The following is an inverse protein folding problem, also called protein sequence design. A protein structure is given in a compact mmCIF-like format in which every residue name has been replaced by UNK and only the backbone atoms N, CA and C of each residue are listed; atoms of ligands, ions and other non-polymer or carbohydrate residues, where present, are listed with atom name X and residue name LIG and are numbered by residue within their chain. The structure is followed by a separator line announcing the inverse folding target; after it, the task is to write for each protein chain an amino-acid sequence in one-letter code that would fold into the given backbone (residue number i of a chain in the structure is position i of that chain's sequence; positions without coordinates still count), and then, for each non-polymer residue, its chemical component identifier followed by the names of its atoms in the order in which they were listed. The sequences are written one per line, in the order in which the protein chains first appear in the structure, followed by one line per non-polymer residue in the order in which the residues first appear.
data_IF_785863926341
#
_entry.id   IF_785863926341
#
_cell.length_a   1.000
_cell.length_b   1.000
_cell.length_c   1.000
_cell.angle_alpha   90.00
_cell.angle_beta   90.00
_cell.angle_gamma   90.00
#
_symmetry.space_group_name_H-M   'P 1'
#
loop_
_entity.id
_entity.type
_entity.pdbx_description
1 polymer ?
#
# COMPACT_ATOMS: atom_id res chain seq x y z
N UNK A 1 12.37 23.51 9.85
CA UNK A 1 12.52 21.77 9.79
C UNK A 1 14.26 21.68 8.82
N UNK A 2 14.68 21.41 9.72
CA UNK A 2 16.76 20.59 9.21
C UNK A 2 16.12 19.99 7.57
N UNK A 3 16.62 20.12 6.66
CA UNK A 3 16.28 18.95 5.08
C UNK A 3 17.24 18.39 5.67
N UNK A 4 16.38 17.04 5.75
CA UNK A 4 17.22 15.18 6.20
C UNK A 4 17.85 15.36 4.51
N UNK A 5 19.84 15.67 4.64
CA UNK A 5 20.32 14.88 3.84
C UNK A 5 20.38 13.83 3.35
N UNK A 6 19.58 13.05 2.37
CA UNK A 6 19.80 11.47 2.17
C UNK A 6 21.08 11.39 1.61
N UNK A 7 21.42 9.97 1.88
CA UNK A 7 22.92 9.94 0.45
C UNK A 7 22.25 9.50 -0.24
N UNK A 8 23.19 9.20 -1.27
CA UNK A 8 23.14 8.64 -2.87
C UNK A 8 22.14 7.53 -2.68
N UNK A 9 22.62 6.48 -2.07
CA UNK A 9 22.00 5.37 -2.17
C UNK A 9 20.52 5.44 -1.33
N UNK A 10 20.38 5.99 -0.60
CA UNK A 10 18.98 6.53 0.53
C UNK A 10 18.19 6.92 -0.96
N UNK A 11 18.63 8.02 -1.35
CA UNK A 11 17.76 8.61 -3.00
C UNK A 11 17.56 7.52 -3.95
N UNK A 12 18.21 6.91 -4.19
CA UNK A 12 17.65 6.12 -5.08
C UNK A 12 16.58 5.08 -4.31
N UNK A 13 17.14 4.44 -3.32
CA UNK A 13 16.23 3.74 -3.00
C UNK A 13 14.46 4.40 -2.89
N UNK A 14 14.24 5.51 -2.43
CA UNK A 14 13.55 6.04 -2.39
C UNK A 14 12.98 6.05 -3.50
N UNK A 15 13.76 6.96 -4.35
CA UNK A 15 13.44 6.77 -5.86
C UNK A 15 12.34 5.77 -6.46
N UNK A 16 13.66 4.53 -6.38
CA UNK A 16 12.66 3.08 -6.82
C UNK A 16 11.47 2.77 -5.87
N UNK A 17 11.24 3.18 -4.58
CA UNK A 17 10.25 2.81 -3.94
C UNK A 17 8.90 3.83 -4.76
N UNK A 18 9.01 5.03 -4.95
CA UNK A 18 8.01 5.88 -5.32
C UNK A 18 7.53 5.34 -6.94
N UNK A 19 8.66 5.04 -7.76
CA UNK A 19 8.76 4.73 -8.85
C UNK A 19 7.70 3.19 -9.40
N UNK A 20 8.01 2.23 -8.13
CA UNK A 20 6.92 0.49 -8.11
C UNK A 20 5.93 1.18 -7.21
N UNK A 21 5.66 2.52 -6.62
CA UNK A 21 4.21 2.34 -5.81
C UNK A 21 2.83 1.84 -6.44
N UNK A 22 3.09 2.21 -7.44
CA UNK A 22 1.39 1.66 -8.02
C UNK A 22 1.32 0.40 -7.99
N UNK A 23 2.84 -0.77 -8.74
CA UNK A 23 2.89 -2.20 -8.29
C UNK A 23 2.54 -2.73 -6.84
N UNK A 24 3.38 -1.96 -6.15
CA UNK A 24 3.32 -2.14 -4.65
C UNK A 24 1.97 -1.92 -4.01
N UNK A 25 1.17 -1.37 -4.64
CA UNK A 25 -0.36 -0.78 -3.68
C UNK A 25 -0.88 -1.96 -4.71
N UNK A 26 -0.76 -2.48 -5.72
CA UNK A 26 -1.79 -3.24 -6.69
C UNK A 26 -1.11 -5.07 -6.08
N UNK A 27 -0.35 -5.35 -5.29
CA UNK A 27 -0.05 -6.69 -4.85
C UNK A 27 -0.27 -6.75 -2.97
N UNK A 28 -0.48 -5.44 -2.56
CA UNK A 28 -0.83 -5.35 -1.20
C UNK A 28 -2.88 -5.35 -1.69
N UNK A 29 -3.24 -4.70 -2.81
CA UNK A 29 -4.75 -4.92 -2.69
C UNK A 29 -5.09 -6.60 -2.98
N UNK A 30 -4.06 -7.05 -3.55
CA UNK A 30 -4.32 -8.73 -4.23
C UNK A 30 -4.58 -9.50 -2.80
N UNK A 31 -3.20 -8.72 -2.04
CA UNK A 31 -3.41 -9.77 -0.59
C UNK A 31 -4.73 -9.51 0.48
N UNK A 32 -5.30 -7.89 0.09
CA UNK A 32 -6.27 -7.68 1.01
C UNK A 32 -7.68 -8.41 0.38
N UNK A 33 -8.02 -8.73 -1.09
CA UNK A 33 -8.78 -9.11 -1.72
C UNK A 33 -8.80 -10.94 -0.78
N UNK A 34 -7.44 -11.23 -1.15
CA UNK A 34 -7.41 -12.59 -0.22
C UNK A 34 -7.96 -13.06 0.87
N UNK A 35 -7.62 -12.22 2.10
CA UNK A 35 -7.99 -11.77 3.02
C UNK A 35 -9.41 -12.10 3.30
N UNK A 36 -9.84 -10.76 2.50
CA UNK A 36 -11.64 -10.33 2.81
C UNK A 36 -12.48 -11.95 1.84
N UNK A 37 -11.44 -12.95 1.12
CA UNK A 37 -12.68 -14.24 1.09
C UNK A 37 -12.25 -14.90 1.96
N UNK A 38 -10.88 -14.80 2.99
CA UNK A 38 -11.50 -15.63 4.03
C UNK A 38 -11.48 -15.07 5.37
N UNK A 39 -12.37 -13.75 5.20
CA UNK A 39 -12.77 -13.56 6.72
C UNK A 39 -14.24 -13.86 6.86
N UNK A 40 -14.30 -14.46 8.16
CA UNK A 40 -15.32 -15.25 9.11
C UNK A 40 -16.69 -14.29 9.97
N UNK A 41 -15.56 -12.91 9.99
CA UNK A 41 -16.56 -11.94 10.87
C UNK A 41 -16.95 -10.51 10.38
N UNK A 42 -17.99 -9.86 10.24
CA UNK A 42 -18.41 -8.96 9.97
C UNK A 42 -17.29 -7.56 10.08
N UNK A 43 -16.68 -7.75 11.40
CA UNK A 43 -15.89 -6.72 11.87
C UNK A 43 -14.63 -6.96 11.14
N UNK A 44 -14.24 -8.09 10.93
CA UNK A 44 -13.50 -8.53 10.13
C UNK A 44 -13.43 -7.70 8.78
N UNK A 45 -14.09 -8.11 7.86
CA UNK A 45 -14.56 -8.00 6.83
C UNK A 45 -14.42 -6.24 6.69
N UNK A 46 -15.47 -5.66 7.35
CA UNK A 46 -15.40 -4.31 7.66
C UNK A 46 -13.77 -3.32 7.46
N UNK A 47 -13.41 -4.02 8.10
CA UNK A 47 -11.72 -3.46 8.40
C UNK A 47 -10.70 -3.70 6.92
N UNK A 48 -11.04 -4.82 6.89
CA UNK A 48 -10.22 -5.33 5.02
C UNK A 48 -11.15 -4.64 4.16
N UNK A 49 -11.99 -3.61 4.40
CA UNK A 49 -12.76 -3.10 3.20
C UNK A 49 -12.29 -1.75 3.47
N UNK A 50 -12.15 -1.18 4.69
CA UNK A 50 -11.33 0.32 4.60
C UNK A 50 -10.18 0.00 4.41
N UNK A 51 -8.80 -0.66 4.34
CA UNK A 51 -7.90 -1.27 3.61
C UNK A 51 -7.65 -1.02 2.29
N UNK A 52 -8.74 -1.76 1.85
CA UNK A 52 -8.77 -2.23 -0.01
C UNK A 52 -9.54 -0.84 -0.45
N UNK A 53 -10.09 0.24 0.12
CA UNK A 53 -10.31 1.48 -0.38
C UNK A 53 -9.31 2.15 -0.46
N UNK A 54 -8.69 1.97 0.72
CA UNK A 54 -7.05 3.04 0.84
C UNK A 54 -6.18 2.69 -0.10
N UNK A 55 -6.21 1.23 -0.54
CA UNK A 55 -5.01 0.78 -1.70
C UNK A 55 -5.44 1.34 -3.19
N UNK A 56 -7.17 1.27 -3.27
CA UNK A 56 -7.19 1.58 -4.47
C UNK A 56 -7.35 3.26 -4.82
N UNK A 57 -7.84 3.67 -3.90
CA UNK A 57 -7.16 5.38 -3.79
C UNK A 57 -5.53 5.44 -4.16
N UNK A 58 -4.71 4.96 -3.35
CA UNK A 58 -3.50 5.08 -3.92
C UNK A 58 -2.48 4.25 -5.03
N UNK A 59 -3.88 3.55 -5.72
CA UNK A 59 -3.90 3.26 -7.47
C UNK A 59 -4.27 4.44 -8.15
N UNK A 60 -5.39 5.55 -7.59
CA UNK A 60 -5.68 6.38 -8.56
C UNK A 60 -7.00 5.78 -9.06
N UNK A 61 -8.15 4.73 -8.55
CA UNK A 61 -9.02 3.88 -8.97
C UNK A 61 -10.06 4.11 -8.34
#
# INVERSE_FOLDING_TARGET
MAKQEYTNYQKKVISAFYEHRDELALTSLQSIVTDLFLADTDKKRARLWERAEKAMLALKV
#
